data_IF_771429252064
#
_entry.id   IF_771429252064
#
_cell.length_a   1.000
_cell.length_b   1.000
_cell.length_c   1.000
_cell.angle_alpha   90.00
_cell.angle_beta   90.00
_cell.angle_gamma   90.00
#
_symmetry.space_group_name_H-M   'P 1'
#
loop_
_entity.id
_entity.type
_entity.pdbx_description
1 polymer ?
#
# COMPACT_ATOMS: atom_id res chain seq x y z
N UNK A 1 12.01 4.45 5.04
CA UNK A 1 12.17 3.33 4.79
C UNK A 1 12.35 2.89 6.80
N UNK A 2 11.04 2.65 7.10
CA UNK A 2 10.60 2.63 8.18
C UNK A 2 10.89 1.01 8.76
N UNK A 3 12.09 0.45 9.52
CA UNK A 3 12.97 -0.37 10.18
C UNK A 3 11.57 -0.63 11.66
N UNK A 4 10.36 -0.95 11.29
CA UNK A 4 9.71 -1.11 12.43
C UNK A 4 10.23 -2.83 12.99
N UNK A 5 11.20 -2.76 13.98
CA UNK A 5 11.15 -3.83 14.91
C UNK A 5 9.89 -3.74 16.18
N UNK A 6 8.50 -4.36 15.51
CA UNK A 6 7.91 -4.41 16.80
C UNK A 6 7.68 -5.44 17.39
N UNK A 7 8.42 -5.45 18.83
CA UNK A 7 8.91 -6.71 20.02
C UNK A 7 6.94 -6.62 20.22
N UNK A 8 6.59 -7.90 19.94
CA UNK A 8 5.10 -8.46 20.53
C UNK A 8 5.24 -8.90 21.68
N UNK A 9 5.26 -8.74 22.67
CA UNK A 9 5.52 -9.22 24.11
C UNK A 9 4.54 -10.74 23.94
N UNK A 10 4.91 -11.69 23.53
CA UNK A 10 4.72 -13.36 24.51
C UNK A 10 5.39 -14.05 23.36
N UNK A 11 6.73 -14.21 23.80
CA UNK A 11 7.80 -15.58 23.14
C UNK A 11 8.34 -14.74 21.91
N UNK A 12 9.62 -14.68 22.08
CA UNK A 12 10.48 -14.23 20.53
C UNK A 12 10.62 -14.52 19.24
N UNK A 13 8.58 -14.62 19.18
CA UNK A 13 8.45 -14.56 17.53
C UNK A 13 8.79 -13.86 16.86
N UNK A 14 10.00 -13.92 15.77
CA UNK A 14 10.16 -12.40 14.82
C UNK A 14 8.89 -12.91 13.83
N UNK A 15 8.14 -11.84 12.97
CA UNK A 15 7.28 -12.03 11.92
C UNK A 15 7.33 -11.56 10.80
N UNK A 16 7.17 -12.00 9.60
CA UNK A 16 7.62 -11.45 8.68
C UNK A 16 7.34 -9.63 8.42
N UNK A 17 8.05 -9.07 7.91
CA UNK A 17 7.09 -7.38 7.86
C UNK A 17 6.05 -7.54 6.50
N UNK A 18 5.46 -8.04 6.23
CA UNK A 18 4.47 -8.46 4.77
C UNK A 18 3.39 -8.77 5.86
N UNK A 19 3.78 -10.06 7.28
CA UNK A 19 2.45 -10.06 7.73
C UNK A 19 2.60 -8.74 8.88
N UNK A 20 3.39 -8.15 9.25
CA UNK A 20 3.55 -6.96 10.16
C UNK A 20 2.25 -6.46 9.42
N UNK A 21 2.90 -5.94 8.14
CA UNK A 21 1.47 -5.26 7.10
C UNK A 21 0.32 -5.11 6.89
N UNK A 22 -0.37 -6.50 6.79
CA UNK A 22 -1.51 -7.13 7.22
C UNK A 22 -2.32 -6.47 8.09
N UNK A 23 -1.62 -7.19 9.13
CA UNK A 23 -2.15 -6.78 10.69
C UNK A 23 -1.96 -5.24 10.93
N UNK A 24 -1.24 -4.78 10.57
CA UNK A 24 -1.25 -3.18 10.60
C UNK A 24 -2.61 -2.63 10.48
N UNK A 25 -2.77 -2.69 8.66
CA UNK A 25 -4.18 -2.47 7.81
C UNK A 25 -5.18 -2.84 8.54
N UNK A 26 -5.57 -3.91 9.21
CA UNK A 26 -6.55 -4.67 10.14
C UNK A 26 -6.52 -4.04 11.25
N UNK A 27 -5.68 -3.62 12.58
CA UNK A 27 -5.72 -3.21 13.44
C UNK A 27 -5.92 -1.12 13.50
N UNK A 28 -5.46 -0.52 12.15
CA UNK A 28 -5.94 0.58 11.77
C UNK A 28 -7.38 0.41 11.39
N UNK A 29 -8.38 -0.97 11.07
CA UNK A 29 -9.68 -1.29 10.73
C UNK A 29 -9.98 -0.55 8.88
N UNK A 30 -8.61 -0.92 8.42
CA UNK A 30 -8.73 -1.01 6.71
C UNK A 30 -9.51 -2.20 6.22
N UNK A 31 -10.56 -1.97 5.67
CA UNK A 31 -11.68 -2.88 5.38
C UNK A 31 -12.03 -2.79 3.71
N UNK A 32 -10.93 -2.10 3.08
CA UNK A 32 -11.14 -2.17 1.53
C UNK A 32 -9.69 -1.18 1.44
N UNK A 33 -9.14 -2.08 0.38
CA UNK A 33 -7.83 -1.89 0.00
C UNK A 33 -7.68 -1.77 -2.11
N UNK A 34 -7.35 -0.42 -2.18
CA UNK A 34 -7.43 -0.67 -3.72
C UNK A 34 -5.73 -0.52 -4.23
N UNK A 35 -5.78 -1.44 -4.93
CA UNK A 35 -3.83 -1.84 -5.27
C UNK A 35 -4.18 -2.76 -7.11
N UNK A 36 -2.89 -2.72 -7.14
CA UNK A 36 -2.37 -3.00 -8.33
C UNK A 36 -1.09 -3.79 -8.25
N UNK A 37 -0.86 -4.99 -8.04
CA UNK A 37 0.18 -5.69 -7.80
C UNK A 37 1.01 -5.27 -9.42
N UNK A 38 2.89 -5.95 -8.55
CA UNK A 38 4.06 -5.19 -9.55
C UNK A 38 5.55 -6.15 -9.16
N UNK A 39 5.95 -6.41 -9.60
CA UNK A 39 6.80 -6.71 -9.28
C UNK A 39 7.95 -6.65 -7.44
N UNK A 40 7.86 -5.23 -7.15
CA UNK A 40 8.64 -5.16 -6.05
C UNK A 40 7.12 -5.12 -4.86
N UNK A 41 6.24 -5.67 -4.68
CA UNK A 41 4.76 -5.37 -3.92
C UNK A 41 4.57 -6.65 -3.99
N UNK A 42 5.06 -8.11 -4.88
CA UNK A 42 4.21 -9.47 -5.08
C UNK A 42 4.26 -9.86 -3.08
N UNK A 43 5.59 -9.45 -2.60
CA UNK A 43 5.64 -10.44 -1.14
C UNK A 43 4.41 -9.50 -0.36
N UNK A 44 3.64 -8.53 -0.57
CA UNK A 44 3.02 -7.88 -0.06
C UNK A 44 1.68 -8.24 -0.40
N UNK A 45 1.30 -8.68 -1.62
CA UNK A 45 0.27 -9.40 -2.20
C UNK A 45 0.37 -11.03 -2.00
N UNK A 46 1.36 -11.91 -1.97
CA UNK A 46 1.21 -13.10 -1.44
C UNK A 46 0.44 -13.13 0.24
N UNK A 47 1.10 -12.09 0.86
CA UNK A 47 0.89 -11.87 2.43
C UNK A 47 -0.57 -11.45 2.78
N UNK A 48 -1.46 -10.73 1.55
CA UNK A 48 -2.67 -10.24 1.54
C UNK A 48 -3.80 -11.30 0.74
N UNK A 49 -3.09 -12.81 0.22
CA UNK A 49 -3.73 -13.79 -0.38
C UNK A 49 -4.79 -14.29 0.82
N UNK A 50 -4.56 -14.97 1.56
CA UNK A 50 -5.70 -15.36 2.15
C UNK A 50 -6.10 -14.39 3.36
N UNK A 51 -6.37 -13.16 3.18
CA UNK A 51 -6.69 -12.03 3.83
C UNK A 51 -8.42 -12.46 3.36
N UNK A 52 -9.30 -12.83 4.49
CA UNK A 52 -10.58 -12.18 3.96
C UNK A 52 -11.61 -10.78 4.45
N UNK A 53 -10.52 -10.62 5.45
CA UNK A 53 -11.17 -9.44 6.18
C UNK A 53 -10.93 -8.08 4.95
N UNK A 54 -10.28 -7.79 4.04
CA UNK A 54 -9.98 -7.02 3.09
C UNK A 54 -10.27 -6.99 2.03
N UNK A 55 -10.94 -6.22 1.99
CA UNK A 55 -11.85 -6.21 0.47
C UNK A 55 -10.57 -5.99 -0.54
N UNK A 56 -9.95 -6.16 -1.73
CA UNK A 56 -9.11 -6.13 -2.45
C UNK A 56 -10.01 -5.22 -4.14
N UNK A 57 -9.96 -4.47 -4.50
CA UNK A 57 -10.20 -3.47 -5.31
C UNK A 57 -8.96 -3.40 -6.36
N UNK A 58 -9.39 -3.75 -7.47
CA UNK A 58 -7.98 -3.94 -8.82
C UNK A 58 -8.68 -3.34 -9.85
N UNK A 59 -8.30 -2.02 -9.76
CA UNK A 59 -8.64 -1.44 -11.11
C UNK A 59 -7.69 -2.01 -12.10
N UNK A 60 -7.52 -1.03 -13.36
CA UNK A 60 -6.71 -1.59 -14.84
C UNK A 60 -5.59 -0.61 -14.81
N UNK A 61 -5.23 0.81 -14.08
CA UNK A 61 -4.34 1.56 -13.94
C UNK A 61 -4.56 2.10 -11.99
N UNK A 62 -3.06 2.33 -12.03
CA UNK A 62 -2.64 3.29 -10.70
C UNK A 62 -3.56 4.49 -10.76
N UNK A 63 -3.48 5.17 -11.30
CA UNK A 63 -4.31 6.22 -11.51
C UNK A 63 -6.15 6.10 -11.11
N UNK A 64 -6.23 5.69 -11.75
CA UNK A 64 -8.37 5.02 -11.85
C UNK A 64 -8.25 4.64 -10.21
N UNK A 65 -7.18 3.82 -9.80
CA UNK A 65 -6.90 3.15 -8.54
C UNK A 65 -7.37 4.32 -7.69
N UNK A 66 -6.09 5.53 -7.33
CA UNK A 66 -6.11 6.61 -6.46
C UNK A 66 -7.23 7.18 -6.24
N UNK A 67 -7.92 7.44 -7.35
CA UNK A 67 -9.41 8.16 -7.70
C UNK A 67 -10.26 7.25 -6.97
N UNK A 68 -10.44 6.29 -7.20
CA UNK A 68 -11.40 5.01 -6.60
C UNK A 68 -11.50 5.26 -5.26
N UNK A 69 -9.93 5.69 -4.44
CA UNK A 69 -9.41 5.47 -2.78
C UNK A 69 -10.13 7.17 -2.37
N UNK A 70 -9.95 7.30 -3.29
CA UNK A 70 -10.44 9.36 -3.15
C UNK A 70 -11.76 9.26 -2.84
N UNK A 71 -12.58 8.75 -3.83
CA UNK A 71 -14.03 8.63 -4.02
C UNK A 71 -14.45 7.84 -2.72
N UNK A 72 -13.67 6.48 -2.68
CA UNK A 72 -14.03 5.69 -1.05
C UNK A 72 -14.14 6.47 0.23
N UNK A 73 -13.05 7.48 0.32
CA UNK A 73 -12.74 7.96 0.91
C UNK A 73 -14.15 9.63 1.80
N UNK A 74 -14.28 9.97 0.47
CA UNK A 74 -15.33 11.17 0.41
C UNK A 74 -16.24 10.59 0.59
N UNK A 75 -16.98 9.31 0.20
CA UNK A 75 -18.23 8.78 0.63
C UNK A 75 -18.11 8.04 1.82
N UNK A 76 -17.26 7.45 2.44
CA UNK A 76 -17.27 6.74 3.34
C UNK A 76 -16.91 7.73 5.02
N UNK A 77 -16.14 8.79 4.67
CA UNK A 77 -15.80 9.22 5.45
C UNK A 77 -14.21 8.38 6.01
N UNK A 78 -14.27 7.41 5.47
CA UNK A 78 -12.59 6.29 6.10
C UNK A 78 -11.42 6.86 5.20
N UNK A 79 -10.30 6.58 5.70
CA UNK A 79 -9.27 6.66 4.85
C UNK A 79 -9.31 5.82 3.80
N UNK A 80 -9.51 6.45 2.23
CA UNK A 80 -8.68 5.45 1.42
C UNK A 80 -6.86 4.93 1.35
N UNK A 81 -7.01 3.54 1.12
CA UNK A 81 -6.04 2.78 1.34
C UNK A 81 -5.34 2.45 -0.28
N UNK A 82 -4.25 3.20 -0.59
CA UNK A 82 -3.52 2.51 -1.70
C UNK A 82 -2.21 1.22 -2.10
N UNK A 83 -1.95 0.52 -2.17
CA UNK A 83 -1.05 -0.42 -2.58
C UNK A 83 -0.50 -0.57 -4.15
N UNK A 84 0.46 -0.39 -4.45
CA UNK A 84 0.67 -0.32 -5.74
C UNK A 84 2.47 -0.36 -5.86
N UNK A 85 3.22 -1.20 -6.99
CA UNK A 85 4.54 -1.38 -6.91
C UNK A 85 5.57 -0.16 -7.31
N UNK A 86 6.63 -0.15 -7.11
CA UNK A 86 7.62 0.83 -7.27
C UNK A 86 7.90 1.57 -8.61
N UNK A 87 8.75 2.80 -8.98
CA UNK A 87 8.25 3.40 -10.21
C UNK A 87 7.46 3.82 -10.89
N UNK A 88 6.79 3.33 -12.16
CA UNK A 88 5.80 3.87 -12.66
C UNK A 88 4.41 3.75 -12.05
N UNK A 89 4.26 2.63 -10.93
CA UNK A 89 3.30 2.33 -10.36
C UNK A 89 3.24 3.45 -9.16
N UNK A 90 3.99 3.66 -8.48
CA UNK A 90 4.12 4.80 -7.76
C UNK A 90 3.65 6.21 -8.08
N UNK A 91 4.23 6.84 -9.32
CA UNK A 91 4.58 7.74 -10.48
C UNK A 91 3.37 7.70 -11.26
N UNK A 92 2.22 6.82 -11.47
CA UNK A 92 1.06 6.80 -11.68
C UNK A 92 -0.47 7.28 -10.80
N UNK A 93 0.28 7.27 -9.51
CA UNK A 93 -0.67 7.86 -8.64
C UNK A 93 -0.67 9.28 -8.20
N UNK A 94 0.68 9.94 -8.93
CA UNK A 94 0.30 11.81 -8.50
C UNK A 94 -0.61 12.14 -8.92
N UNK A 95 -1.01 12.20 -9.99
CA UNK A 95 -2.34 12.95 -10.14
C UNK A 95 -3.08 12.88 -8.98
N UNK A 96 -3.70 11.90 -8.53
CA UNK A 96 -4.59 11.46 -7.25
C UNK A 96 -3.91 12.19 -5.92
N UNK A 97 -2.79 11.93 -5.75
CA UNK A 97 -2.27 12.68 -4.76
C UNK A 97 -2.43 13.72 -4.61
N UNK A 98 -1.86 14.77 -5.84
CA UNK A 98 -2.48 16.18 -5.88
C UNK A 98 -4.09 16.38 -5.30
N UNK A 99 -4.26 15.79 -6.59
CA UNK A 99 -6.57 16.02 -6.14
C UNK A 99 -6.65 16.17 -4.23
N UNK A 100 -6.25 14.74 -4.30
CA UNK A 100 -6.65 14.28 -2.69
C UNK A 100 -6.05 15.89 -1.67
N UNK A 101 -4.86 16.16 -2.25
CA UNK A 101 -4.02 17.25 -1.51
C UNK A 101 -5.08 18.52 -1.30
N UNK A 102 -5.42 19.02 -2.58
CA UNK A 102 -6.02 19.85 -2.62
C UNK A 102 -7.38 20.13 -1.83
N UNK A 103 -8.06 18.87 -2.34
CA UNK A 103 -9.38 18.83 -1.58
C UNK A 103 -9.29 18.63 -0.19
N UNK A 104 -7.92 18.18 0.78
CA UNK A 104 -7.88 17.90 2.21
C UNK A 104 -8.87 16.37 2.54
N UNK A 105 -8.67 15.52 1.41
CA UNK A 105 -8.92 14.02 1.37
C UNK A 105 -8.14 13.14 1.91
N UNK A 106 -8.27 12.31 2.59
CA UNK A 106 -7.60 11.38 4.11
C UNK A 106 -6.64 10.38 2.44
N UNK A 107 -5.81 10.12 2.06
CA UNK A 107 -5.49 9.09 1.36
C UNK A 107 -4.22 8.53 1.97
N UNK A 108 -3.70 7.30 2.61
CA UNK A 108 -2.44 6.04 2.70
C UNK A 108 -2.27 5.82 0.86
N UNK A 109 -0.95 5.77 0.56
CA UNK A 109 -0.23 5.36 -0.45
C UNK A 109 1.28 4.61 0.14
N UNK A 110 0.63 3.12 0.04
CA UNK A 110 1.86 2.19 -0.03
C UNK A 110 2.36 1.90 -1.19
N UNK A 111 4.10 2.57 -1.67
CA UNK A 111 4.50 1.72 -2.88
C UNK A 111 5.83 0.86 -2.69
N UNK A 112 5.79 0.24 -3.68
CA UNK A 112 7.04 -0.86 -3.38
C UNK A 112 7.95 0.13 -3.71
N UNK A 113 9.39 -0.26 -3.83
CA UNK A 113 10.70 -0.10 -3.90
C UNK A 113 11.78 -0.75 -3.89
N UNK A 114 12.84 -0.87 -5.15
CA UNK A 114 13.95 -1.93 -5.47
C UNK A 114 14.43 -2.66 -3.68
N UNK A 115 15.24 -3.34 -3.95
CA UNK A 115 16.13 -3.64 -3.15
C UNK A 115 16.84 -2.87 -2.32
N UNK A 116 17.44 -2.31 -1.05
CA UNK A 116 18.07 -1.29 -0.48
C UNK A 116 19.54 -1.54 -1.33
N UNK A 117 20.23 -2.46 -1.79
CA UNK A 117 21.41 -2.55 -2.25
C UNK A 117 21.32 -1.92 -3.75
N UNK A 118 20.45 -1.72 -4.48
CA UNK A 118 20.10 -1.66 -5.89
C UNK A 118 19.82 0.02 -6.12
N UNK A 119 19.09 0.70 -4.84
CA UNK A 119 19.03 2.05 -4.80
C UNK A 119 20.05 2.70 -5.12
N UNK A 120 19.68 4.34 -5.73
CA UNK A 120 20.72 4.82 -6.41
C UNK A 120 21.83 3.91 -7.61
N UNK A 121 21.51 3.04 -8.27
CA UNK A 121 22.56 2.52 -8.99
C UNK A 121 21.50 2.17 -10.21
N UNK A 122 20.90 3.19 -10.78
CA UNK A 122 20.13 3.10 -12.16
C UNK A 122 19.20 1.55 -11.95
N UNK A 123 18.59 0.84 -11.08
CA UNK A 123 17.57 0.13 -10.98
C UNK A 123 16.56 0.09 -11.80
N UNK A 124 15.80 -1.02 -12.48
CA UNK A 124 14.79 -0.79 -12.94
C UNK A 124 13.50 -0.88 -12.50
N UNK A 125 13.25 0.27 -12.99
CA UNK A 125 12.13 0.58 -11.98
C UNK A 125 12.40 1.30 -10.27
N UNK A 126 13.31 1.95 -10.34
CA UNK A 126 13.26 2.41 -9.11
C UNK A 126 12.93 3.46 -8.18
#
# INVERSE_FOLDING_TARGET
>A
MFHFLYEIERGNKMIKGTELFVKALKAEGVDTLFAYPGGQAVDLFDALYDEHEIEMILPRHEQALIHAADGYARSTGKVGVCLVTSGPGATNLVTGIATANYDSVPLVCFTGQVPLGLMGNDAVQE
#
